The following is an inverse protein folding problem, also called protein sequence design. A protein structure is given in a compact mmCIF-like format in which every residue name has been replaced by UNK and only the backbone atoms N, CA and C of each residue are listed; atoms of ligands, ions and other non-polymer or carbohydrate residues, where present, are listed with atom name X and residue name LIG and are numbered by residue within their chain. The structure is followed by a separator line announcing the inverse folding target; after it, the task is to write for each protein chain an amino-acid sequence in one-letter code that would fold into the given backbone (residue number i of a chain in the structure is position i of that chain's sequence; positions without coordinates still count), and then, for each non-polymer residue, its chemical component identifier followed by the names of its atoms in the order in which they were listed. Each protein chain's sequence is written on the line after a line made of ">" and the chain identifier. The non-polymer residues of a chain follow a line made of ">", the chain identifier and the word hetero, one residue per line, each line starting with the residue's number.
data_IF_691401440077
#
_entry.id   IF_691401440077
#
_cell.length_a   1.000
_cell.length_b   1.000
_cell.length_c   1.000
_cell.angle_alpha   90.00
_cell.angle_beta   90.00
_cell.angle_gamma   90.00
#
_symmetry.space_group_name_H-M   'P 1'
#
loop_
_entity.id
_entity.type
_entity.pdbx_description
1 polymer ?
#
# COMPACT_ATOMS: atom_id res chain seq x y z
N UNK A 1 40.99 27.92 17.86
CA UNK A 1 40.18 26.97 17.92
C UNK A 1 40.17 26.45 16.82
N UNK A 2 40.26 24.45 17.08
CA UNK A 2 39.75 23.53 15.86
C UNK A 2 38.31 23.16 16.11
N UNK A 3 37.99 23.38 14.76
CA UNK A 3 36.62 22.55 14.12
C UNK A 3 37.03 21.47 13.89
N UNK A 4 36.19 20.46 14.74
CA UNK A 4 35.95 19.19 14.79
C UNK A 4 35.22 18.85 13.99
N UNK A 5 35.60 18.82 12.45
CA UNK A 5 34.24 18.10 11.27
C UNK A 5 33.77 16.91 11.48
N UNK A 6 32.44 16.36 11.97
CA UNK A 6 32.24 15.23 11.99
C UNK A 6 32.21 14.79 10.45
N UNK A 7 32.86 13.93 10.59
CA UNK A 7 33.29 12.83 9.39
C UNK A 7 31.63 11.75 9.39
N UNK A 8 30.66 12.02 8.92
CA UNK A 8 29.21 10.98 8.51
C UNK A 8 30.26 9.82 7.78
N UNK A 9 30.60 9.10 7.89
CA UNK A 9 30.76 7.91 7.18
C UNK A 9 29.99 7.55 5.82
N UNK A 10 30.44 7.67 4.62
CA UNK A 10 29.65 6.82 3.58
C UNK A 10 29.69 5.64 3.97
N UNK A 11 28.37 4.89 3.95
CA UNK A 11 28.48 3.70 3.73
C UNK A 11 28.48 3.49 2.69
N UNK A 12 28.53 1.89 1.89
CA UNK A 12 28.67 1.52 1.12
C UNK A 12 28.24 1.93 -0.37
N UNK A 13 28.79 2.53 -1.11
CA UNK A 13 28.49 3.31 -2.50
C UNK A 13 27.35 1.94 -3.48
N UNK A 14 26.29 2.48 -3.09
CA UNK A 14 25.36 1.59 -4.08
C UNK A 14 23.86 1.31 -3.50
N UNK A 15 23.77 1.14 -2.11
CA UNK A 15 22.08 1.35 -1.45
C UNK A 15 21.41 2.53 -1.82
N UNK A 16 20.23 2.75 -2.25
CA UNK A 16 20.00 3.98 -2.32
C UNK A 16 19.49 4.00 -0.83
N UNK A 17 19.28 5.86 -0.53
CA UNK A 17 19.11 5.63 0.92
C UNK A 17 17.13 5.48 1.32
N UNK A 18 17.23 4.77 2.60
CA UNK A 18 15.62 4.42 2.88
C UNK A 18 14.94 5.49 2.63
N UNK A 19 13.37 5.41 2.65
CA UNK A 19 12.60 6.26 2.31
C UNK A 19 11.32 5.48 1.47
N UNK A 20 10.34 6.35 1.42
CA UNK A 20 9.02 6.25 1.14
C UNK A 20 7.81 7.75 0.78
N UNK A 21 7.08 7.25 0.02
CA UNK A 21 6.39 8.04 -0.69
C UNK A 21 4.97 8.17 -0.29
N UNK A 22 4.72 8.85 0.13
CA UNK A 22 2.62 8.34 0.43
C UNK A 22 1.74 8.83 -0.30
N UNK A 23 0.79 9.10 -0.37
CA UNK A 23 -0.27 9.22 -1.02
C UNK A 23 -1.59 9.25 -0.46
N UNK A 24 -2.21 10.48 -1.45
CA UNK A 24 -3.53 10.96 -0.72
C UNK A 24 -4.59 10.79 -1.78
N UNK A 25 -6.49 10.68 -1.21
CA UNK A 25 -7.04 10.40 -1.60
C UNK A 25 -6.92 10.86 -3.28
N UNK A 26 -6.95 12.59 -3.25
CA UNK A 26 -6.68 13.24 -4.20
C UNK A 26 -5.72 13.46 -5.13
N UNK A 27 -4.97 12.27 -5.04
CA UNK A 27 -3.62 11.83 -5.80
C UNK A 27 -2.47 12.71 -5.85
N UNK A 28 -2.36 12.88 -4.19
CA UNK A 28 -1.55 13.84 -3.87
C UNK A 28 -0.19 12.75 -3.29
N UNK A 29 1.06 13.05 -3.72
CA UNK A 29 2.41 12.66 -3.17
C UNK A 29 3.10 13.14 -2.61
N UNK A 30 3.49 12.50 -1.55
CA UNK A 30 4.56 13.30 -0.51
C UNK A 30 5.73 12.29 -0.01
N UNK A 31 7.22 12.96 -0.71
CA UNK A 31 8.08 12.23 -0.70
C UNK A 31 8.65 12.77 0.59
N UNK A 32 9.62 11.59 1.42
CA UNK A 32 10.06 11.42 2.20
C UNK A 32 11.59 10.49 2.20
N UNK A 33 12.53 11.01 1.74
CA UNK A 33 14.06 10.73 1.90
C UNK A 33 13.89 10.57 0.02
N UNK A 34 13.59 9.79 -0.96
CA UNK A 34 13.25 9.98 -2.36
C UNK A 34 13.15 11.08 -2.79
N UNK A 35 13.45 11.30 -3.99
CA UNK A 35 12.63 12.18 -5.09
C UNK A 35 11.16 12.15 -5.33
N UNK A 36 10.38 13.37 -5.27
CA UNK A 36 9.15 13.72 -5.63
C UNK A 36 9.34 13.54 -7.34
N UNK A 37 8.64 12.88 -7.97
CA UNK A 37 8.57 12.32 -9.07
C UNK A 37 7.18 12.60 -9.85
N UNK A 38 6.32 13.17 -9.45
CA UNK A 38 4.88 13.62 -10.10
C UNK A 38 3.74 12.62 -9.44
N UNK A 39 2.84 13.77 -9.49
CA UNK A 39 1.60 13.30 -8.73
C UNK A 39 0.28 13.18 -10.01
N UNK A 40 -0.97 12.26 -9.65
CA UNK A 40 -2.35 12.90 -10.52
C UNK A 40 -3.09 13.84 -10.05
N UNK A 41 -2.84 14.55 -8.97
CA UNK A 41 -3.21 15.32 -8.06
C UNK A 41 -3.89 16.92 -9.06
N UNK A 42 -5.30 16.76 -9.22
CA UNK A 42 -5.53 17.90 -10.17
C UNK A 42 -5.84 17.45 -11.01
N UNK A 43 -5.72 16.09 -11.94
CA UNK A 43 -6.39 15.76 -13.07
C UNK A 43 -7.88 15.41 -13.00
N UNK A 44 -8.38 14.86 -13.92
CA UNK A 44 -10.25 15.01 -13.78
C UNK A 44 -9.97 13.72 -13.35
N UNK A 45 -9.77 12.44 -12.97
CA UNK A 45 -9.21 11.17 -12.43
C UNK A 45 -9.04 11.09 -11.03
N UNK A 46 -8.53 12.08 -10.39
CA UNK A 46 -8.28 12.38 -8.93
C UNK A 46 -8.39 13.78 -8.45
N UNK A 47 -10.28 13.82 -8.60
CA UNK A 47 -10.58 15.14 -8.15
C UNK A 47 -9.81 15.45 -6.82
N UNK A 48 -10.20 16.58 -6.36
CA UNK A 48 -10.25 17.01 -4.71
C UNK A 48 -11.26 16.29 -4.06
N UNK A 49 -10.91 16.05 -2.40
CA UNK A 49 -11.80 15.10 -1.78
C UNK A 49 -13.25 16.58 -1.57
N UNK A 50 -14.71 15.83 -1.97
CA UNK A 50 -15.33 17.38 -1.38
C UNK A 50 -16.44 17.87 -2.72
N UNK A 51 -15.74 17.75 -4.16
CA UNK A 51 -16.49 18.64 -5.19
C UNK A 51 -17.55 18.21 -5.65
N UNK A 52 -17.79 16.82 -5.53
CA UNK A 52 -19.67 16.43 -5.68
C UNK A 52 -20.06 15.68 -3.96
N UNK A 53 -20.87 16.00 -3.51
CA UNK A 53 -21.22 15.26 -2.49
C UNK A 53 -22.29 14.00 -2.75
N UNK A 54 -22.47 13.76 -4.03
CA UNK A 54 -23.40 12.55 -4.69
C UNK A 54 -22.74 11.75 -5.58
N UNK A 55 -21.56 12.04 -5.27
CA UNK A 55 -20.70 10.80 -6.35
C UNK A 55 -19.41 10.39 -5.09
N UNK A 56 -19.67 8.98 -5.25
CA UNK A 56 -18.12 8.38 -4.39
C UNK A 56 -16.98 9.43 -5.01
N UNK A 57 -16.03 9.69 -4.19
CA UNK A 57 -14.92 10.52 -4.52
C UNK A 57 -14.18 9.81 -5.29
N UNK A 58 -13.59 10.58 -6.67
CA UNK A 58 -12.50 9.98 -7.19
C UNK A 58 -11.43 9.55 -6.41
N UNK A 59 -10.91 8.70 -5.82
CA UNK A 59 -10.30 8.23 -5.05
C UNK A 59 -8.95 7.25 -5.83
N UNK A 60 -8.02 8.33 -5.35
CA UNK A 60 -6.17 7.47 -5.42
C UNK A 60 -6.16 6.54 -4.44
N UNK A 61 -6.11 5.26 -4.58
CA UNK A 61 -6.88 4.18 -3.36
C UNK A 61 -5.61 3.65 -2.88
N UNK A 62 -4.32 3.14 -3.94
CA UNK A 62 -3.19 2.65 -3.59
C UNK A 62 -1.76 3.20 -4.14
N UNK A 63 -0.66 2.82 -3.88
CA UNK A 63 0.61 3.43 -4.25
C UNK A 63 1.79 2.14 -3.86
N UNK A 64 2.19 1.75 -5.44
CA UNK A 64 3.41 1.25 -5.33
C UNK A 64 5.25 1.44 -6.24
N UNK A 65 6.13 1.58 -5.41
CA UNK A 65 6.88 1.74 -5.98
C UNK A 65 7.95 0.48 -7.13
N UNK A 66 8.81 1.67 -7.47
CA UNK A 66 9.22 0.45 -9.16
C UNK A 66 10.55 -0.26 -8.33
N UNK A 67 11.14 -1.45 -8.46
CA UNK A 67 12.26 -2.51 -7.55
C UNK A 67 14.03 -1.10 -7.25
N UNK A 68 13.89 -0.76 -8.62
CA UNK A 68 14.78 0.13 -8.12
C UNK A 68 14.77 1.53 -7.65
N UNK A 69 13.61 1.90 -7.07
CA UNK A 69 13.49 2.86 -6.35
C UNK A 69 13.55 4.24 -7.17
N UNK A 70 13.26 4.50 -7.99
CA UNK A 70 13.23 5.33 -9.32
C UNK A 70 12.14 6.07 -9.49
N UNK A 71 10.75 5.08 -9.31
CA UNK A 71 9.53 5.20 -10.09
C UNK A 71 8.31 4.84 -9.26
N UNK A 72 7.10 4.95 -9.16
CA UNK A 72 5.99 4.83 -8.55
C UNK A 72 5.00 4.74 -9.25
N UNK A 73 3.86 3.55 -9.25
CA UNK A 73 2.41 3.67 -9.44
C UNK A 73 1.68 4.26 -9.01
N UNK A 74 0.49 5.11 -9.27
CA UNK A 74 -0.65 5.38 -8.08
C UNK A 74 -1.51 4.72 -9.11
N UNK A 75 -2.48 3.77 -7.68
CA UNK A 75 -3.90 3.66 -8.91
C UNK A 75 -4.85 4.50 -8.47
N UNK A 76 -5.92 4.85 -9.44
CA UNK A 76 -7.31 5.65 -8.81
C UNK A 76 -8.08 4.18 -8.71
N UNK A 77 -9.17 3.74 -7.54
CA UNK A 77 -9.84 3.10 -7.26
C UNK A 77 -11.02 2.90 -8.09
N UNK A 78 -11.76 4.37 -8.34
CA UNK A 78 -12.71 4.05 -9.08
C UNK A 78 -12.91 3.92 -9.74
N UNK A 79 -11.85 3.89 -10.97
CA UNK A 79 -11.85 3.67 -12.18
C UNK A 79 -10.59 2.74 -12.53
N UNK A 80 -10.22 2.27 -11.43
CA UNK A 80 -8.96 0.87 -11.84
C UNK A 80 -7.91 1.74 -12.77
N UNK A 81 -7.61 3.06 -12.88
CA UNK A 81 -6.66 3.74 -13.52
C UNK A 81 -4.91 3.57 -12.87
N UNK A 82 -4.26 3.60 -13.53
CA UNK A 82 -2.79 3.57 -13.35
C UNK A 82 -2.53 4.32 -13.75
N UNK A 83 -1.65 5.53 -13.17
CA UNK A 83 -0.77 6.42 -13.23
C UNK A 83 1.00 6.09 -12.77
N UNK A 84 2.09 6.73 -14.03
CA UNK A 84 2.58 5.88 -13.79
C UNK A 84 3.81 7.38 -13.64
N UNK A 85 4.88 7.11 -12.63
CA UNK A 85 6.22 8.40 -12.65
C UNK A 85 7.41 8.14 -12.37
N UNK A 86 8.13 8.58 -12.91
CA UNK A 86 9.66 8.70 -12.96
C UNK A 86 10.40 7.14 -14.11
N UNK A 87 10.67 5.99 -13.50
CA UNK A 87 11.19 4.54 -14.39
C UNK A 87 9.78 3.85 -14.35
N UNK A 88 8.39 4.25 -14.00
CA UNK A 88 7.16 3.31 -13.62
C UNK A 88 7.08 3.60 -15.00
N UNK A 89 6.22 2.49 -16.05
CA UNK A 89 5.57 2.68 -17.33
C UNK A 89 4.49 2.00 -16.80
N UNK A 90 3.01 2.94 -17.44
CA UNK A 90 2.06 2.00 -17.60
C UNK A 90 2.00 1.25 -18.39
N UNK A 91 1.81 -0.21 -18.02
CA UNK A 91 1.29 -1.27 -18.94
C UNK A 91 -0.30 -1.83 -19.07
N UNK A 92 -0.97 -0.99 -18.53
CA UNK A 92 -2.16 -1.48 -18.44
C UNK A 92 -3.13 -1.19 -17.47
N UNK A 93 -4.22 -1.11 -17.40
CA UNK A 93 -4.94 -1.12 -16.47
C UNK A 93 -6.40 -1.69 -16.45
N UNK A 94 -7.46 -1.85 -15.49
CA UNK A 94 -8.69 -3.00 -15.41
C UNK A 94 -9.53 -2.26 -15.78
N UNK A 95 -9.66 -0.29 -15.90
CA UNK A 95 -10.92 0.86 -16.46
C UNK A 95 -11.34 0.08 -18.08
N UNK A 96 -10.03 -0.39 -19.24
CA UNK A 96 -10.53 -0.64 -20.25
C UNK A 96 -11.08 -1.53 -20.47
N UNK A 97 -11.88 -2.68 -19.23
CA UNK A 97 -13.16 -3.47 -19.18
C UNK A 97 -14.04 -3.11 -19.35
N UNK A 98 -14.43 -1.95 -18.21
CA UNK A 98 -15.84 -1.25 -17.48
C UNK A 98 -16.07 -0.37 -18.51
N UNK A 99 -15.32 0.59 -19.31
CA UNK A 99 -15.89 1.45 -20.07
C UNK A 99 -17.45 1.85 -20.54
N UNK A 100 -18.22 0.56 -20.59
CA UNK A 100 -19.69 0.73 -20.68
C UNK A 100 -20.15 -0.06 -19.75
N UNK A 101 -19.77 0.13 -18.54
CA UNK A 101 -20.47 -0.23 -17.04
C UNK A 101 -20.82 0.94 -16.18
N UNK A 102 -22.02 1.03 -15.61
CA UNK A 102 -22.04 2.27 -14.36
C UNK A 102 -20.91 2.30 -13.50
N UNK A 103 -20.59 3.39 -13.22
CA UNK A 103 -19.57 3.72 -12.13
C UNK A 103 -20.07 3.55 -10.99
N UNK A 104 -21.27 3.39 -10.16
CA UNK A 104 -22.21 2.36 -9.23
C UNK A 104 -21.27 0.86 -9.51
N UNK A 105 -21.88 0.32 -10.68
CA UNK A 105 -21.55 -1.33 -10.65
C UNK A 105 -19.61 -1.44 -10.89
N UNK A 106 -19.42 -0.93 -11.25
CA UNK A 106 -17.44 -0.96 -11.39
C UNK A 106 -16.71 -1.10 -9.78
N UNK A 107 -16.07 -2.56 -10.06
CA UNK A 107 -15.51 -2.57 -8.55
C UNK A 107 -14.46 -1.34 -8.70
N UNK A 108 -14.12 -1.69 -6.91
CA UNK A 108 -12.63 -0.45 -6.88
C UNK A 108 -11.82 -1.28 -6.67
N UNK A 109 -10.50 -0.87 -7.05
CA UNK A 109 -9.03 -0.79 -7.07
C UNK A 109 -8.85 -0.81 -5.94
N UNK A 110 -8.27 -1.79 -5.29
CA UNK A 110 -7.72 -1.53 -3.97
C UNK A 110 -5.99 -1.54 -3.54
N UNK A 111 -5.57 -2.24 -4.83
CA UNK A 111 -4.70 -2.76 -4.21
C UNK A 111 -3.74 -2.54 -5.71
N UNK A 112 -2.44 -2.21 -5.54
CA UNK A 112 -1.43 -2.04 -6.54
C UNK A 112 0.08 -2.57 -5.72
N UNK A 113 0.53 -3.85 -6.40
CA UNK A 113 1.95 -4.30 -6.14
C UNK A 113 2.91 -4.63 -7.52
N UNK A 114 4.27 -4.17 -7.55
CA UNK A 114 4.93 -4.32 -8.88
C UNK A 114 5.99 -5.73 -9.06
N UNK A 115 6.01 -6.44 -10.05
CA UNK A 115 6.83 -7.40 -10.25
C UNK A 115 7.98 -7.39 -9.58
N UNK A 116 9.13 -8.23 -9.22
CA UNK A 116 10.17 -8.18 -8.53
C UNK A 116 11.34 -7.49 -9.80
N UNK A 117 10.69 -7.51 -11.16
CA UNK A 117 11.54 -6.94 -12.29
C UNK A 117 11.30 -5.54 -12.29
N UNK A 118 10.08 -4.99 -11.99
CA UNK A 118 9.53 -3.83 -12.15
C UNK A 118 9.02 -3.56 -13.63
N UNK A 119 9.28 -4.37 -14.41
CA UNK A 119 8.36 -4.78 -15.68
C UNK A 119 6.87 -5.05 -15.53
N UNK A 120 6.24 -5.47 -14.36
CA UNK A 120 4.86 -5.90 -14.44
C UNK A 120 3.97 -4.77 -13.31
N UNK A 121 3.24 -5.46 -12.95
CA UNK A 121 2.45 -5.14 -11.33
C UNK A 121 1.26 -6.03 -11.56
N UNK A 122 0.80 -6.15 -10.41
CA UNK A 122 -1.06 -6.83 -10.25
C UNK A 122 -1.51 -5.79 -9.54
N UNK A 123 -3.12 -5.72 -10.09
CA UNK A 123 -4.20 -4.93 -9.36
C UNK A 123 -5.15 -5.82 -8.85
N UNK A 124 -5.83 -5.78 -7.66
CA UNK A 124 -6.51 -6.36 -7.09
C UNK A 124 -7.69 -5.19 -7.41
N UNK A 125 -8.98 -5.25 -7.07
CA UNK A 125 -10.31 -5.47 -6.97
C UNK A 125 -10.67 -5.12 -5.46
N UNK A 126 -11.90 -4.71 -5.21
CA UNK A 126 -12.78 -5.08 -3.62
C UNK A 126 -13.45 -6.24 -3.67
N UNK A 127 -13.70 -6.51 -5.02
CA UNK A 127 -14.43 -8.11 -5.34
C UNK A 127 -13.69 -9.23 -5.24
N UNK A 128 -11.85 -8.92 -5.07
CA UNK A 128 -11.14 -10.16 -5.15
C UNK A 128 -11.01 -10.51 -6.51
N UNK A 129 -10.77 -9.55 -8.06
CA UNK A 129 -10.59 -9.88 -9.03
C UNK A 129 -9.06 -9.41 -9.00
N UNK A 130 -7.98 -10.12 -9.32
CA UNK A 130 -6.85 -9.50 -9.83
C UNK A 130 -6.51 -9.49 -11.41
N UNK A 131 -6.01 -8.62 -11.74
CA UNK A 131 -5.34 -8.14 -13.13
C UNK A 131 -3.74 -8.22 -13.06
N UNK A 132 -3.26 -9.10 -14.06
CA UNK A 132 -1.88 -8.92 -14.04
C UNK A 132 -1.37 -8.38 -15.42
N UNK A 133 -0.29 -7.25 -15.41
CA UNK A 133 0.13 -6.52 -16.45
C UNK A 133 1.68 -6.64 -16.88
N UNK A 134 1.98 -6.38 -18.19
CA UNK A 134 3.34 -6.58 -18.54
C UNK A 134 3.80 -7.71 -17.85
N UNK A 135 4.90 -8.32 -17.75
CA UNK A 135 5.68 -9.50 -17.01
C UNK A 135 4.98 -10.13 -15.48
N UNK A 136 3.75 -9.88 -15.32
CA UNK A 136 3.21 -10.35 -13.97
C UNK A 136 2.07 -10.94 -14.75
N UNK A 137 2.13 -12.48 -13.53
CA UNK A 137 1.58 -13.44 -14.26
C UNK A 137 0.29 -13.72 -13.50
N UNK A 138 -0.94 -14.11 -13.74
CA UNK A 138 -2.00 -14.49 -13.42
C UNK A 138 -1.73 -15.73 -12.16
N UNK A 139 -2.33 -16.16 -10.72
CA UNK A 139 -2.07 -17.03 -10.00
C UNK A 139 -3.48 -17.33 -9.69
N UNK A 140 -4.43 -16.71 -9.93
CA UNK A 140 -5.74 -16.71 -9.38
C UNK A 140 -6.19 -15.74 -8.84
N UNK A 141 -7.82 -16.23 -8.34
CA UNK A 141 -7.92 -14.85 -7.40
C UNK A 141 -9.68 -15.29 -6.95
N UNK A 142 -10.03 -13.99 -5.67
CA UNK A 142 -11.17 -14.30 -5.07
C UNK A 142 -12.27 -13.89 -5.37
N UNK A 143 -12.60 -13.76 -6.91
CA UNK A 143 -13.88 -13.10 -7.44
C UNK A 143 -15.06 -14.23 -7.64
N UNK A 144 -14.49 -15.49 -7.45
CA UNK A 144 -15.35 -16.43 -7.35
C UNK A 144 -16.06 -17.00 -6.24
N UNK A 145 -15.46 -16.54 -5.19
CA UNK A 145 -15.40 -16.83 -3.88
C UNK A 145 -16.68 -16.08 -3.21
N UNK A 146 -17.33 -16.80 -1.92
CA UNK A 146 -18.24 -15.56 -1.51
C UNK A 146 -17.81 -15.28 0.06
N UNK A 147 -17.03 -13.61 -0.30
CA UNK A 147 -16.28 -13.11 0.54
C UNK A 147 -17.13 -12.71 1.51
N UNK A 148 -16.75 -12.91 2.63
CA UNK A 148 -17.52 -12.43 3.92
C UNK A 148 -17.35 -11.19 4.58
N UNK A 149 -16.10 -10.06 3.92
CA UNK A 149 -15.86 -9.04 3.45
C UNK A 149 -14.91 -8.42 2.31
N UNK A 150 -15.34 -7.26 2.05
CA UNK A 150 -14.28 -6.93 0.78
C UNK A 150 -12.70 -6.80 0.68
N UNK A 151 -12.33 -7.26 -0.12
CA UNK A 151 -10.71 -7.19 -0.32
C UNK A 151 -10.82 -5.60 0.23
N UNK A 152 -9.11 -5.33 0.37
CA UNK A 152 -8.86 -4.11 1.19
C UNK A 152 -7.67 -3.56 1.12
N UNK A 153 -7.07 -5.17 0.55
CA UNK A 153 -4.99 -4.91 -0.11
C UNK A 153 -4.53 -6.31 -0.61
N UNK A 154 -3.58 -5.64 -1.06
CA UNK A 154 -2.85 -7.37 -1.32
C UNK A 154 -1.08 -6.94 -1.15
N UNK A 155 -0.52 -8.29 -1.17
CA UNK A 155 1.30 -8.02 -0.73
C UNK A 155 1.35 -9.25 -2.10
N UNK A 156 2.48 -8.96 -2.64
CA UNK A 156 3.01 -10.00 -3.52
C UNK A 156 4.23 -10.66 -2.70
N UNK A 157 4.67 -12.22 -3.10
CA UNK A 157 6.03 -13.03 -2.76
C UNK A 157 7.18 -12.46 -3.23
N UNK A 158 8.03 -12.53 -2.42
CA UNK A 158 8.95 -12.20 -2.65
C UNK A 158 10.06 -12.34 -4.25
N UNK A 159 9.95 -13.54 -4.48
CA UNK A 159 10.29 -13.71 -6.27
C UNK A 159 8.99 -13.44 -7.12
N UNK A 160 7.91 -13.26 -6.39
CA UNK A 160 6.69 -12.81 -8.00
C UNK A 160 5.92 -14.12 -8.08
N UNK A 161 6.22 -15.22 -7.57
CA UNK A 161 5.44 -16.27 -8.24
C UNK A 161 4.44 -16.51 -7.28
N UNK A 162 3.85 -15.51 -6.76
CA UNK A 162 2.42 -15.40 -5.76
C UNK A 162 1.78 -14.41 -5.50
N UNK A 163 1.07 -14.63 -3.94
CA UNK A 163 0.20 -13.00 -3.61
C UNK A 163 -0.51 -13.14 -2.60
N UNK A 164 -0.75 -12.81 -1.76
CA UNK A 164 -1.45 -12.57 -1.00
C UNK A 164 -2.98 -11.47 -1.08
N UNK A 165 -3.85 -11.83 -0.91
CA UNK A 165 -5.38 -10.46 -0.77
C UNK A 165 -5.68 -10.27 0.80
N UNK A 166 -5.98 -9.57 1.65
CA UNK A 166 -6.31 -9.14 2.87
C UNK A 166 -8.03 -8.66 2.54
N UNK A 167 -9.01 -9.74 3.14
CA UNK A 167 -10.65 -8.79 3.61
C UNK A 167 -10.52 -7.78 4.42
N UNK A 168 -11.43 -6.97 4.75
CA UNK A 168 -11.47 -5.60 5.87
C UNK A 168 -12.03 -6.96 7.37
N UNK A 169 -12.41 -8.07 7.34
CA UNK A 169 -12.63 -8.94 8.35
C UNK A 169 -11.24 -9.56 8.95
N UNK A 170 -10.22 -9.04 7.72
CA UNK A 170 -9.08 -10.00 8.15
C UNK A 170 -8.35 -10.65 7.87
N UNK A 171 -9.54 -11.23 6.47
CA UNK A 171 -9.83 -12.92 5.85
C UNK A 171 -8.41 -12.75 5.13
N UNK A 172 -7.12 -13.88 5.00
CA UNK A 172 -6.29 -13.78 4.08
C UNK A 172 -6.13 -14.59 2.60
N UNK A 173 -5.94 -14.39 1.55
CA UNK A 173 -6.56 -15.45 0.52
C UNK A 173 -4.76 -15.81 -0.23
N UNK A 174 -4.35 -16.71 -0.32
CA UNK A 174 -3.08 -16.71 -0.80
C UNK A 174 -3.05 -17.85 -2.64
N UNK A 175 -2.31 -17.17 -3.22
CA UNK A 175 -2.42 -18.06 -5.02
C UNK A 175 -0.69 -17.31 -5.12
N UNK A 176 -0.77 -18.68 -6.18
CA UNK A 176 0.68 -18.83 -6.57
C UNK A 176 1.41 -19.94 -5.47
N UNK A 177 2.74 -19.38 -5.14
CA UNK A 177 3.35 -19.90 -4.35
C UNK A 177 3.48 -19.29 -2.88
N UNK A 178 2.70 -18.20 -2.93
CA UNK A 178 1.89 -17.68 -1.91
C UNK A 178 1.50 -18.58 -0.71
N UNK A 179 2.32 -18.71 0.49
CA UNK A 179 1.97 -19.27 1.74
C UNK A 179 0.90 -19.05 2.71
N UNK A 180 -0.13 -19.74 3.17
CA UNK A 180 -0.96 -19.09 3.64
C UNK A 180 -0.84 -19.45 5.15
N UNK A 181 -0.69 -18.25 6.22
CA UNK A 181 0.17 -18.28 7.59
C UNK A 181 -0.69 -18.15 8.67
N UNK A 182 -2.17 -17.71 8.29
CA UNK A 182 -2.81 -17.30 9.11
C UNK A 182 -4.21 -16.44 8.69
N UNK A 183 -5.27 -16.18 9.59
CA UNK A 183 -5.89 -14.90 9.44
C UNK A 183 -6.42 -14.69 10.54
N UNK A 184 -7.00 -13.67 10.57
CA UNK A 184 -7.75 -13.23 12.43
C UNK A 184 -8.93 -13.92 11.83
N UNK A 185 -9.93 -14.16 11.33
CA UNK A 185 -11.26 -15.09 11.53
C UNK A 185 -11.06 -16.58 11.64
N UNK A 186 -9.81 -17.05 11.53
CA UNK A 186 -9.26 -18.46 11.62
C UNK A 186 -8.70 -18.87 12.89
N UNK A 187 -8.39 -17.80 13.53
CA UNK A 187 -7.86 -17.64 14.88
C UNK A 187 -9.08 -16.68 16.07
N UNK A 188 -10.21 -16.86 15.47
CA UNK A 188 -11.29 -16.38 16.59
C UNK A 188 -11.08 -15.34 16.57
N UNK A 189 -10.30 -14.45 16.20
CA UNK A 189 -9.65 -12.56 16.16
C UNK A 189 -11.11 -12.02 15.24
N UNK A 190 -11.89 -11.39 16.06
CA UNK A 190 -12.78 -10.27 15.36
C UNK A 190 -12.33 -9.18 15.15
N UNK A 191 -11.81 -8.31 13.97
CA UNK A 191 -11.40 -7.19 13.85
C UNK A 191 -11.99 -6.06 14.25
N UNK A 192 -11.73 -5.09 15.01
CA UNK A 192 -12.06 -3.76 15.48
C UNK A 192 -12.96 -2.92 14.37
N UNK A 193 -14.16 -2.75 14.28
CA UNK A 193 -14.64 -1.84 13.55
C UNK A 193 -13.86 -0.50 13.65
N UNK A 194 -13.53 0.23 11.85
CA UNK A 194 -13.84 0.05 10.87
C UNK A 194 -13.24 -1.00 10.12
N UNK A 195 -12.36 -2.50 10.86
CA UNK A 195 -11.91 -3.24 10.65
C UNK A 195 -10.32 -3.19 9.98
N UNK A 196 -10.25 -4.11 9.00
CA UNK A 196 -8.21 -4.13 8.81
C UNK A 196 -8.25 -3.25 7.60
N UNK A 197 -7.56 -2.76 7.22
CA UNK A 197 -6.83 -2.17 6.35
C UNK A 197 -5.72 -1.51 5.10
N UNK A 198 -5.19 -3.04 5.44
CA UNK A 198 -3.81 -3.43 4.96
C UNK A 198 -3.39 -4.50 5.34
N UNK A 199 -2.08 -4.96 4.45
CA UNK A 199 -1.18 -5.93 4.47
C UNK A 199 -0.04 -5.09 4.24
N UNK A 200 0.89 -5.74 4.71
CA UNK A 200 3.18 -6.02 4.38
C UNK A 200 3.03 -7.43 4.34
N UNK A 201 3.96 -7.77 3.28
CA UNK A 201 4.51 -9.26 3.51
C UNK A 201 6.24 -8.88 4.36
N UNK A 202 6.20 -9.71 5.32
CA UNK A 202 8.16 -9.59 5.29
C UNK A 202 8.87 -9.98 4.23
N UNK A 203 10.24 -9.35 4.39
CA UNK A 203 11.02 -9.48 3.01
C UNK A 203 11.12 -11.01 2.42
N UNK A 204 11.24 -12.05 3.67
CA UNK A 204 11.98 -13.43 2.73
C UNK A 204 9.86 -13.88 2.47
N UNK A 205 8.92 -13.22 2.99
CA UNK A 205 7.66 -13.91 2.09
C UNK A 205 7.20 -15.00 3.30
N UNK A 206 7.78 -15.00 4.11
CA UNK A 206 7.67 -15.80 5.42
C UNK A 206 7.00 -15.77 5.92
N UNK A 207 6.60 -14.39 6.68
CA UNK A 207 5.36 -13.56 6.98
C UNK A 207 4.92 -12.53 6.33
N UNK A 208 3.62 -11.96 7.05
CA UNK A 208 3.08 -10.71 6.76
C UNK A 208 2.21 -10.32 8.18
N UNK A 209 2.24 -8.44 8.02
CA UNK A 209 1.22 -7.84 9.09
C UNK A 209 -0.21 -7.55 8.58
N UNK A 210 -1.03 -7.85 9.14
CA UNK A 210 -2.36 -6.84 8.98
C UNK A 210 -2.23 -5.90 9.71
N UNK A 211 -3.05 -5.16 9.58
CA UNK A 211 -3.15 -3.59 10.14
C UNK A 211 -4.36 -3.20 10.08
N UNK A 212 -5.02 -2.79 11.42
CA UNK A 212 -6.18 -2.67 11.19
C UNK A 212 -6.89 -0.51 11.46
N UNK A 213 -7.66 -0.19 11.03
CA UNK A 213 -7.73 1.26 10.86
C UNK A 213 -7.50 1.81 12.49
N UNK A 214 -7.92 1.03 14.04
CA UNK A 214 -7.55 1.58 14.84
C UNK A 214 -5.83 1.30 15.15
N UNK A 215 -5.31 1.11 13.90
CA UNK A 215 -4.01 1.17 13.98
C UNK A 215 -3.55 -0.27 14.71
N UNK A 216 -3.79 -1.29 15.56
CA UNK A 216 -3.80 -2.24 16.08
C UNK A 216 -3.24 -3.45 14.55
N UNK A 217 -1.75 -4.04 14.96
CA UNK A 217 -1.07 -4.95 14.07
C UNK A 217 -1.22 -6.46 14.63
N UNK A 218 -1.41 -7.13 13.59
CA UNK A 218 -1.88 -8.59 13.66
C UNK A 218 -0.52 -9.10 12.75
N UNK A 219 0.17 -9.93 13.53
CA UNK A 219 1.49 -10.80 12.75
C UNK A 219 1.37 -12.21 12.51
N UNK A 220 1.64 -12.83 11.59
CA UNK A 220 1.47 -14.12 11.23
C UNK A 220 2.81 -14.76 10.50
N UNK A 221 3.01 -16.34 10.30
CA UNK A 221 4.52 -16.30 10.05
C UNK A 221 5.76 -15.97 10.75
N UNK A 222 6.46 -15.56 10.54
CA UNK A 222 8.14 -15.30 10.74
C UNK A 222 7.98 -13.90 11.31
N UNK A 223 6.51 -12.94 10.39
CA UNK A 223 7.02 -11.69 11.11
C UNK A 223 6.42 -11.12 12.33
N UNK A 224 7.91 -10.46 12.52
CA UNK A 224 8.14 -9.82 13.95
C UNK A 224 6.67 -8.83 14.49
N UNK A 225 6.29 -9.19 15.48
CA UNK A 225 5.61 -8.27 15.90
C UNK A 225 6.47 -6.59 16.76
N UNK A 226 6.67 -5.55 16.58
CA UNK A 226 6.92 -4.36 16.90
C UNK A 226 6.25 -3.22 17.56
N UNK A 227 5.42 -3.83 17.92
CA UNK A 227 4.11 -2.55 18.28
C UNK A 227 3.12 -2.25 17.61
N UNK A 228 2.26 -1.55 18.10
CA UNK A 228 1.45 -0.85 17.60
C UNK A 228 0.53 0.78 18.22
N UNK A 229 -0.43 0.85 17.33
CA UNK A 229 -0.95 2.43 17.70
C UNK A 229 -2.64 2.23 18.40
N UNK A 230 -2.97 0.46 18.56
CA UNK A 230 -4.21 0.42 19.16
C UNK A 230 -3.95 1.19 20.82
N UNK A 231 -3.06 1.02 21.47
CA UNK A 231 -2.53 1.79 22.69
C UNK A 231 -3.06 2.43 22.84
N UNK A 232 -3.05 3.96 21.68
CA UNK A 232 -2.96 5.25 21.63
C UNK A 232 -4.13 5.80 21.35
N UNK A 233 -4.80 7.07 21.34
CA UNK A 233 -5.54 8.17 20.61
C UNK A 233 -5.07 8.25 18.95
N UNK A 234 -5.21 7.60 18.19
CA UNK A 234 -5.36 7.97 16.84
C UNK A 234 -5.57 9.73 16.38
N UNK A 235 -5.61 10.39 16.03
CA UNK A 235 -6.18 11.72 15.69
C UNK A 235 -7.10 11.17 14.44
N UNK A 236 -6.36 10.48 13.96
CA UNK A 236 -7.63 10.11 12.27
C UNK A 236 -7.03 8.18 12.33
N UNK A 237 -8.08 7.66 11.62
CA UNK A 237 -7.46 6.21 11.48
C UNK A 237 -6.36 5.86 10.62
N UNK A 238 -5.67 4.92 10.87
CA UNK A 238 -5.11 3.91 10.17
C UNK A 238 -5.67 3.63 8.79
N UNK A 239 -4.54 4.25 7.95
CA UNK A 239 -5.01 3.65 6.52
C UNK A 239 -3.98 2.82 5.55
N UNK A 240 -3.02 3.04 6.06
CA UNK A 240 -1.72 1.46 5.62
C UNK A 240 -0.50 1.06 6.39
N UNK A 241 -0.12 0.22 5.47
CA UNK A 241 1.28 -0.46 6.50
C UNK A 241 2.04 -0.71 5.23
N UNK A 242 3.25 -0.47 5.48
CA UNK A 242 4.71 -0.88 4.65
C UNK A 242 5.66 -1.37 5.69
N UNK A 243 6.01 -2.73 5.33
CA UNK A 243 7.37 -3.16 6.02
C UNK A 243 8.90 -2.58 5.51
N UNK A 244 9.69 -2.22 6.01
CA UNK A 244 10.60 -1.99 6.22
C UNK A 244 11.34 -2.69 5.16
N UNK A 245 12.04 -2.27 4.28
CA UNK A 245 12.60 -3.33 2.90
C UNK A 245 14.40 -3.70 3.69
N UNK A 246 14.78 -3.40 4.96
CA UNK A 246 15.60 -3.79 5.68
C UNK A 246 15.23 -5.10 6.16
N UNK A 247 14.41 -4.75 6.62
CA UNK A 247 13.46 -6.46 6.87
C UNK A 247 13.25 -6.66 8.66
N UNK A 248 13.58 -5.32 9.11
CA UNK A 248 13.31 -5.33 10.87
C UNK A 248 12.38 -4.01 10.67
N UNK A 249 11.39 -4.05 11.34
CA UNK A 249 10.26 -3.32 11.29
C UNK A 249 9.33 -3.08 10.37
N UNK A 250 8.31 -1.85 10.69
CA UNK A 250 7.14 -1.43 9.28
C UNK A 250 6.81 -0.05 9.85
N UNK A 251 6.26 0.99 9.19
CA UNK A 251 5.54 1.68 9.16
C UNK A 251 3.77 1.71 9.03
N UNK A 252 3.02 2.00 9.86
CA UNK A 252 1.84 2.75 9.54
C UNK A 252 1.92 4.23 9.50
N UNK A 253 0.36 4.42 8.67
CA UNK A 253 0.22 5.82 8.07
C UNK A 253 -0.98 5.85 8.60
N UNK A 254 -1.35 7.05 9.11
CA UNK A 254 -2.77 7.33 9.90
C UNK A 254 -3.16 8.29 8.23
N UNK A 255 -4.55 8.96 8.54
CA UNK A 255 -5.84 9.44 7.32
C UNK A 255 -4.68 10.64 7.41
N UNK A 256 -4.65 11.27 8.48
CA UNK A 256 -4.21 12.97 8.98
C UNK A 256 -2.23 13.17 8.31
N UNK A 257 -2.14 12.18 7.63
CA UNK A 257 -0.64 12.35 7.98
C UNK A 257 0.32 11.94 8.67
N UNK A 258 -0.10 11.11 9.26
CA UNK A 258 0.90 10.78 10.99
C UNK A 258 1.35 9.38 9.79
N UNK A 259 2.39 9.42 10.85
CA UNK A 259 3.42 8.44 10.08
C UNK A 259 4.12 7.86 11.31
N UNK A 260 4.44 6.36 11.78
CA UNK A 260 4.49 5.55 13.06
C UNK A 260 5.53 4.40 12.55
N UNK A 261 7.02 4.97 13.37
CA UNK A 261 8.08 4.01 13.02
C UNK A 261 7.87 2.85 13.85
N UNK A 262 7.89 1.65 13.78
CA UNK A 262 8.00 0.40 14.64
C UNK A 262 9.43 -0.49 14.19
N UNK A 263 10.01 -1.33 15.21
CA UNK A 263 11.32 -2.31 15.01
C UNK A 263 12.29 -1.15 14.20
N UNK A 264 12.99 -2.01 13.20
CA UNK A 264 14.21 -0.57 12.99
C UNK A 264 13.86 0.30 11.76
N UNK A 265 12.42 0.43 10.99
CA UNK A 265 12.05 1.15 10.55
C UNK A 265 12.11 2.98 10.93
N UNK A 266 13.17 3.14 9.80
CA UNK A 266 13.40 5.05 10.21
C UNK A 266 12.55 5.81 10.13
N UNK A 267 12.08 6.53 11.05
CA UNK A 267 10.63 8.07 10.92
C UNK A 267 11.82 8.95 10.07
N UNK A 268 11.51 9.26 8.84
CA UNK A 268 12.18 10.19 7.96
C UNK A 268 10.98 11.48 7.67
N UNK A 269 9.98 11.75 8.19
CA UNK A 269 9.06 12.58 8.44
C UNK A 269 7.90 11.74 8.06
N UNK A 270 7.04 12.71 8.50
CA UNK A 270 5.47 12.85 8.20
C UNK A 270 4.67 14.52 7.78
N UNK A 271 3.55 13.92 7.09
CA UNK A 271 2.36 15.25 6.79
C UNK A 271 2.09 15.61 8.01
N UNK A 272 1.92 14.51 9.55
CA UNK A 272 0.63 14.74 10.44
C UNK A 272 1.22 16.38 11.20
N UNK A 273 0.45 16.72 11.63
CA UNK A 273 -0.16 17.81 11.56
C UNK A 273 0.16 19.41 10.73
N UNK A 274 0.25 18.92 9.65
CA UNK A 274 -0.23 19.85 8.17
C UNK A 274 -1.50 19.58 8.10
N UNK A 275 -2.13 20.72 7.18
CA UNK A 275 -3.54 20.58 7.06
C UNK A 275 -3.39 20.05 5.25
N UNK A 276 -3.60 19.11 5.57
CA UNK A 276 -3.83 18.23 4.17
C UNK A 276 -5.02 18.50 3.61
N UNK A 277 -5.34 19.00 2.34
CA UNK A 277 -6.32 18.71 1.46
C UNK A 277 -7.56 17.78 1.31
N UNK A 278 -6.60 16.81 1.11
CA UNK A 278 -7.11 15.43 1.17
C UNK A 278 -6.39 14.03 1.90
N UNK A 279 -7.46 13.52 2.98
CA UNK A 279 -6.52 12.08 3.62
C UNK A 279 -5.75 11.23 2.96
N UNK A 280 -4.40 10.82 3.41
CA UNK A 280 -3.83 9.88 3.12
C UNK A 280 -4.37 8.94 2.76
N UNK A 281 -3.99 7.78 1.84
CA UNK A 281 -4.32 6.49 2.16
C UNK A 281 -3.68 5.44 1.57
N UNK A 282 -2.51 5.74 1.17
CA UNK A 282 -1.09 5.00 1.14
C UNK A 282 0.30 5.23 1.16
N UNK A 283 1.38 4.18 1.11
CA UNK A 283 2.53 4.42 1.16
C UNK A 283 3.44 3.14 0.08
N UNK A 284 4.32 3.63 -0.32
CA UNK A 284 5.38 3.14 -1.01
C UNK A 284 6.76 3.08 -0.57
N UNK A 285 7.44 2.03 -0.16
CA UNK A 285 8.99 1.86 0.01
C UNK A 285 9.93 1.76 -0.66
N UNK A 286 10.97 2.61 -0.98
CA UNK A 286 12.04 2.40 -1.84
C UNK A 286 12.72 1.30 -0.89
N UNK A 287 13.02 0.23 -1.80
CA UNK A 287 13.34 -0.83 -1.60
C UNK A 287 15.10 -0.38 -2.19
#
# INVERSE_FOLDING_TARGET
>A
MLSVGLLVGAGPAGAAAPGYWLSAVDGGVFSFGPPFLGSPAGKAECPPAGMDRNEPLGTCSAITATPDGKGYWVLNGDESKVFAFGTAVNLGEPWSIYQNVSRAETPVGVGIVSTPSGNGYWVAEDTGRVFAYGDAKGYGDASHLNLAALIVGMATTRDGHGYWLVAADGGVFAFGDARYLGSLPRDGIVANQPGVVGMAATRDGQGYWLVGADGGVFAFGDATFSGTMNDRRLNAPAVAIAANPDGFGYWIVAADGGVFAFGGAPFLGSTGGQHLKSPLFGIATRR
#
